data_IF_052458847948
#
_entry.id   IF_052458847948
#
_cell.length_a   1.000
_cell.length_b   1.000
_cell.length_c   1.000
_cell.angle_alpha   90.00
_cell.angle_beta   90.00
_cell.angle_gamma   90.00
#
_symmetry.space_group_name_H-M   'P 1'
#
loop_
_entity.id
_entity.type
_entity.pdbx_description
1 polymer ?
#
# COMPACT_ATOMS: atom_id res chain seq x y z
N UNK A 1 -22.55 -20.53 11.67
CA UNK A 1 -22.21 -19.18 11.78
C UNK A 1 -20.74 -19.65 12.99
N UNK A 2 -19.68 -18.89 12.81
CA UNK A 2 -19.00 -19.03 13.92
C UNK A 2 -18.90 -18.31 14.99
N UNK A 3 -18.96 -19.13 16.12
CA UNK A 3 -19.10 -18.86 17.45
C UNK A 3 -17.78 -17.45 17.74
N UNK A 4 -18.69 -17.36 18.89
CA UNK A 4 -17.48 -15.79 19.45
C UNK A 4 -16.53 -16.22 20.19
N UNK A 5 -16.02 -17.84 20.24
CA UNK A 5 -14.61 -18.20 20.41
C UNK A 5 -13.93 -18.02 19.53
N UNK A 6 -14.25 -18.66 18.35
CA UNK A 6 -13.55 -19.00 17.36
C UNK A 6 -13.44 -17.19 16.31
N UNK A 7 -14.35 -16.26 16.99
CA UNK A 7 -14.09 -15.15 16.05
C UNK A 7 -12.71 -14.36 16.92
N UNK A 8 -13.05 -14.78 18.42
CA UNK A 8 -11.73 -13.62 19.34
C UNK A 8 -10.76 -14.66 18.72
N UNK A 9 -10.44 -15.82 18.93
CA UNK A 9 -8.92 -15.97 18.47
C UNK A 9 -8.67 -15.60 17.01
N UNK A 10 -9.30 -15.91 15.92
CA UNK A 10 -9.15 -15.50 14.66
C UNK A 10 -8.67 -14.17 14.74
N UNK A 11 -8.71 -12.78 15.63
CA UNK A 11 -8.79 -11.53 15.79
C UNK A 11 -7.42 -11.46 16.73
N UNK A 12 -6.99 -12.52 17.72
CA UNK A 12 -5.96 -12.66 18.34
C UNK A 12 -4.24 -13.04 17.45
N UNK A 13 -4.85 -13.86 16.71
CA UNK A 13 -3.98 -14.45 15.48
C UNK A 13 -3.43 -13.42 14.57
N UNK A 14 -4.48 -12.73 13.87
CA UNK A 14 -4.49 -11.28 13.03
C UNK A 14 -3.54 -10.29 13.67
N UNK A 15 -3.71 -10.27 14.86
CA UNK A 15 -3.00 -9.13 15.63
C UNK A 15 -1.23 -9.60 15.75
N UNK A 16 -1.39 -11.07 16.25
CA UNK A 16 0.12 -11.50 16.17
C UNK A 16 0.36 -11.86 14.75
N UNK A 17 -0.13 -12.22 13.43
CA UNK A 17 0.99 -11.89 12.84
C UNK A 17 0.79 -10.56 12.17
N UNK A 18 0.01 -9.45 12.40
CA UNK A 18 0.15 -7.76 11.99
C UNK A 18 1.68 -7.56 12.74
N UNK A 19 1.57 -7.75 14.11
CA UNK A 19 2.91 -7.37 14.67
C UNK A 19 3.76 -8.02 14.39
N UNK A 20 4.36 -9.17 14.18
CA UNK A 20 5.22 -10.00 13.29
C UNK A 20 5.83 -9.34 12.18
N UNK A 21 4.74 -8.92 11.05
CA UNK A 21 5.18 -8.27 9.56
C UNK A 21 5.16 -7.47 9.76
N UNK A 22 5.06 -6.21 11.08
CA UNK A 22 5.43 -4.57 11.23
C UNK A 22 7.22 -4.84 11.89
N UNK A 23 7.29 -5.24 12.74
CA UNK A 23 8.53 -5.95 13.10
C UNK A 23 9.65 -6.37 11.92
N UNK A 24 9.39 -7.46 11.03
CA UNK A 24 10.09 -7.93 9.88
C UNK A 24 10.30 -6.67 9.22
N UNK A 25 9.44 -5.62 8.63
CA UNK A 25 9.46 -4.44 8.20
C UNK A 25 10.16 -3.24 8.10
N UNK A 26 10.03 -3.43 9.92
CA UNK A 26 10.90 -2.12 10.30
C UNK A 26 12.50 -2.29 10.30
N UNK A 27 12.88 -3.86 10.79
CA UNK A 27 14.19 -4.34 10.57
C UNK A 27 14.83 -4.66 9.25
N UNK A 28 14.07 -4.32 8.37
CA UNK A 28 14.43 -4.69 6.63
C UNK A 28 15.64 -3.59 6.21
N UNK A 29 16.63 -3.94 6.01
CA UNK A 29 17.67 -3.84 5.45
C UNK A 29 17.85 -2.85 4.05
N UNK A 30 18.11 -1.31 3.69
CA UNK A 30 17.79 -1.11 1.88
C UNK A 30 16.21 -0.78 1.82
N UNK A 31 15.71 -0.23 2.70
CA UNK A 31 13.95 -0.26 1.81
C UNK A 31 13.79 0.28 0.82
N UNK A 32 14.36 1.41 0.42
CA UNK A 32 14.91 2.20 -0.67
C UNK A 32 15.06 1.37 -2.27
N UNK A 33 15.85 0.56 -1.99
CA UNK A 33 16.53 -0.55 -3.31
C UNK A 33 15.20 -1.02 -3.63
N UNK A 34 14.90 -1.94 -2.07
CA UNK A 34 13.75 -2.79 -2.80
C UNK A 34 12.40 -2.24 -2.85
N UNK A 35 12.14 -0.68 -2.28
CA UNK A 35 10.33 -0.31 -2.89
C UNK A 35 11.04 0.02 -4.05
N UNK A 36 12.04 0.32 -4.88
CA UNK A 36 12.64 0.72 -6.32
C UNK A 36 12.35 -0.33 -6.86
N UNK A 37 13.04 -1.97 -7.04
CA UNK A 37 12.51 -2.88 -7.35
C UNK A 37 11.01 -3.03 -7.79
N UNK A 38 10.56 -3.08 -6.66
CA UNK A 38 8.85 -3.76 -6.30
C UNK A 38 7.98 -2.47 -7.60
N UNK A 39 8.31 -1.22 -7.08
CA UNK A 39 7.63 -0.22 -8.48
C UNK A 39 8.27 -0.23 -9.52
N UNK A 40 9.67 -0.66 -10.00
CA UNK A 40 9.77 -0.44 -11.32
C UNK A 40 9.65 -2.06 -11.88
N UNK A 41 9.03 -3.16 -11.24
CA UNK A 41 8.42 -4.14 -11.72
C UNK A 41 6.65 -3.80 -12.07
N UNK A 42 6.34 -3.48 -11.53
CA UNK A 42 4.37 -2.18 -10.98
C UNK A 42 4.32 -2.00 -12.49
N UNK A 43 5.56 -1.47 -12.77
CA UNK A 43 5.94 -0.10 -14.30
C UNK A 43 5.93 -1.41 -15.38
N UNK A 44 6.63 -2.36 -15.27
CA UNK A 44 6.78 -3.26 -16.19
C UNK A 44 5.30 -4.11 -16.63
N UNK A 45 4.14 -3.76 -15.92
CA UNK A 45 2.92 -4.74 -16.00
C UNK A 45 1.88 -4.35 -16.75
N UNK A 46 0.99 -5.23 -18.15
CA UNK A 46 -0.05 -4.20 -18.65
C UNK A 46 -0.95 -3.32 -17.89
N UNK A 47 -1.25 -3.89 -17.29
CA UNK A 47 -2.27 -3.19 -16.18
C UNK A 47 -1.73 -1.79 -15.14
N UNK A 48 -0.76 -1.82 -15.48
CA UNK A 48 -0.37 -0.36 -15.16
C UNK A 48 0.08 0.17 -16.47
N UNK A 49 0.16 -0.18 -17.42
CA UNK A 49 0.84 0.46 -18.03
C UNK A 49 -0.57 1.28 -19.24
N UNK A 50 -1.62 0.51 -18.75
CA UNK A 50 -3.12 0.67 -19.70
C UNK A 50 -4.04 1.25 -18.91
N UNK A 51 -3.47 1.30 -17.72
CA UNK A 51 -4.20 2.36 -16.86
C UNK A 51 -4.27 4.21 -16.76
N UNK A 52 -5.13 4.59 -17.46
CA UNK A 52 -5.30 5.87 -17.57
C UNK A 52 -5.62 6.81 -16.05
N UNK A 53 -6.30 5.72 -15.01
CA UNK A 53 -6.29 6.10 -13.59
C UNK A 53 -5.96 4.99 -12.32
N UNK A 54 -4.78 5.70 -11.45
CA UNK A 54 -4.38 4.57 -10.94
C UNK A 54 -4.89 4.83 -9.30
N UNK A 55 -5.61 4.55 -8.34
CA UNK A 55 -5.35 4.07 -6.75
C UNK A 55 -4.49 3.93 -6.19
N UNK A 56 -4.09 4.97 -5.24
CA UNK A 56 -2.61 4.31 -4.73
C UNK A 56 -2.72 4.91 -3.33
N UNK A 57 -1.71 4.24 -2.27
CA UNK A 57 -1.57 4.68 -1.06
C UNK A 57 -0.62 5.55 -1.36
N UNK A 58 0.16 6.91 -0.38
CA UNK A 58 1.14 7.58 -0.34
C UNK A 58 1.71 6.81 0.84
N UNK A 59 2.90 6.33 1.05
CA UNK A 59 3.82 5.45 1.61
C UNK A 59 3.97 6.43 3.27
N UNK A 60 3.77 5.66 4.16
CA UNK A 60 4.11 6.15 5.69
C UNK A 60 4.68 4.90 6.25
N UNK A 61 5.83 5.46 7.20
CA UNK A 61 6.59 4.53 7.86
C UNK A 61 7.56 3.48 7.42
N UNK A 62 7.07 2.44 7.61
CA UNK A 62 7.93 1.34 7.11
C UNK A 62 7.29 0.47 5.88
N UNK A 63 6.64 1.09 5.09
CA UNK A 63 5.79 0.37 3.79
C UNK A 63 6.55 0.74 2.48
N UNK A 64 6.57 -0.15 1.49
CA UNK A 64 6.84 0.50 0.24
C UNK A 64 6.85 2.07 -0.39
N UNK A 65 7.98 2.53 -0.60
CA UNK A 65 7.88 3.98 -0.80
C UNK A 65 7.12 4.06 -2.23
N UNK A 66 6.30 5.06 -2.22
CA UNK A 66 5.90 4.86 -3.63
C UNK A 66 5.77 6.47 -4.27
N UNK A 67 6.05 7.09 -3.35
CA UNK A 67 6.05 8.68 -3.65
C UNK A 67 6.75 8.71 -5.23
N UNK A 68 7.97 8.16 -5.67
CA UNK A 68 9.01 8.10 -7.05
C UNK A 68 7.81 7.80 -7.94
N UNK A 69 7.22 6.67 -8.04
CA UNK A 69 5.93 5.93 -8.46
C UNK A 69 4.71 6.84 -8.98
N UNK A 70 4.40 7.28 -8.01
CA UNK A 70 3.27 8.50 -8.57
C UNK A 70 3.95 9.62 -8.85
N UNK A 71 4.93 10.28 -8.70
CA UNK A 71 5.61 11.26 -9.68
C UNK A 71 5.40 10.72 -10.68
N UNK A 72 6.08 9.70 -11.26
CA UNK A 72 6.24 9.38 -12.74
C UNK A 72 5.04 9.06 -13.37
N UNK A 73 3.65 8.41 -12.41
CA UNK A 73 2.24 8.15 -12.78
C UNK A 73 2.33 9.68 -13.64
N UNK A 74 1.90 10.40 -12.89
CA UNK A 74 1.54 12.07 -13.00
C UNK A 74 2.74 12.36 -14.23
N UNK A 75 3.65 12.14 -14.44
CA UNK A 75 4.61 12.70 -15.68
C UNK A 75 3.98 12.08 -16.93
N UNK A 76 3.44 10.59 -16.53
CA UNK A 76 2.87 9.84 -17.66
C UNK A 76 1.45 10.51 -17.83
N UNK A 77 1.05 11.42 -17.83
CA UNK A 77 -0.22 12.12 -17.61
C UNK A 77 -1.23 10.89 -17.07
N UNK A 78 -1.11 9.87 -16.08
CA UNK A 78 -2.30 9.25 -15.35
C UNK A 78 -3.00 9.85 -14.28
N UNK A 79 -4.28 9.73 -14.17
CA UNK A 79 -4.97 10.47 -12.74
C UNK A 79 -4.30 9.47 -11.67
N UNK A 80 -4.12 9.97 -10.62
CA UNK A 80 -4.17 9.12 -9.04
C UNK A 80 -5.07 9.59 -8.16
N UNK A 81 -5.77 8.80 -7.58
CA UNK A 81 -6.38 8.85 -6.73
C UNK A 81 -5.88 8.38 -5.08
N UNK A 82 -5.92 9.13 -4.58
CA UNK A 82 -5.20 8.83 -3.21
C UNK A 82 -6.46 8.67 -1.82
N UNK A 83 -6.37 7.68 -0.99
CA UNK A 83 -7.24 7.15 -0.03
C UNK A 83 -6.82 8.43 1.33
N UNK A 84 -8.19 8.88 1.69
CA UNK A 84 -8.03 10.13 3.05
C UNK A 84 -9.12 9.69 3.86
N UNK A 85 -8.77 8.89 4.91
CA UNK A 85 -9.67 8.57 5.88
C UNK A 85 -9.14 8.99 7.24
N UNK A 86 -10.69 9.65 7.79
CA UNK A 86 -11.22 10.17 8.54
C UNK A 86 -12.07 9.32 9.39
N UNK A 87 -11.88 9.41 10.97
CA UNK A 87 -12.71 8.41 11.83
C UNK A 87 -12.57 6.58 10.66
N UNK A 88 -14.01 6.17 10.38
CA UNK A 88 -14.68 5.25 9.93
C UNK A 88 -15.16 5.39 8.21
N UNK A 89 -14.37 6.44 7.87
CA UNK A 89 -14.89 7.12 6.28
C UNK A 89 -13.79 7.06 5.79
N UNK A 90 -13.89 6.36 4.43
CA UNK A 90 -12.51 6.47 3.62
C UNK A 90 -13.25 7.38 2.39
N UNK A 91 -12.64 8.13 2.22
CA UNK A 91 -12.64 8.64 1.00
C UNK A 91 -11.36 8.80 -0.61
N UNK A 92 -12.19 8.86 -1.61
CA UNK A 92 -10.60 9.11 -2.15
C UNK A 92 -10.44 10.52 -3.29
N UNK A 93 -9.60 10.84 -3.42
CA UNK A 93 -9.20 12.33 -3.29
C UNK A 93 -8.12 12.15 -4.40
N UNK A 94 -8.21 13.20 -5.95
CA UNK A 94 -7.58 13.27 -7.05
C UNK A 94 -5.72 13.82 -6.28
N UNK A 95 -4.87 13.36 -6.16
CA UNK A 95 -3.64 13.78 -6.15
C UNK A 95 -3.16 14.69 -7.50
N UNK A 96 -2.64 16.19 -7.44
CA UNK A 96 -2.55 16.83 -8.12
C UNK A 96 -1.02 17.24 -8.43
#
# INVERSE_FOLDING_TARGET
MPTPENINETKLEKQRLRQFATDQRSGLPNKTASSKLICDRLTTMAEYQEASTICSYVDVGDEVLTVDLLQKALVQGKRIAVPFVRRHRLALFPLQ
#
